data_IF_106441052242
#
_entry.id   IF_106441052242
#
_cell.length_a   1.000
_cell.length_b   1.000
_cell.length_c   1.000
_cell.angle_alpha   90.00
_cell.angle_beta   90.00
_cell.angle_gamma   90.00
#
_symmetry.space_group_name_H-M   'P 1'
#
loop_
_entity.id
_entity.type
_entity.pdbx_description
1 polymer ?
#
# COMPACT_ATOMS: atom_id res chain seq x y z
N UNK A 1 8.75 32.26 -85.87
CA UNK A 1 9.69 31.83 -84.81
C UNK A 1 8.38 32.20 -83.58
N UNK A 2 7.72 30.99 -83.49
CA UNK A 2 6.17 31.43 -82.33
C UNK A 2 6.91 31.06 -80.56
N UNK A 3 7.17 32.17 -79.53
CA UNK A 3 7.11 31.51 -78.79
C UNK A 3 6.26 31.30 -77.75
N UNK A 4 6.18 30.72 -77.02
CA UNK A 4 4.38 29.46 -76.28
C UNK A 4 5.17 30.27 -75.19
N UNK A 5 4.22 31.08 -74.17
CA UNK A 5 4.64 31.02 -72.55
C UNK A 5 3.76 30.23 -72.15
N UNK A 6 4.30 29.14 -70.94
CA UNK A 6 3.91 28.49 -70.26
C UNK A 6 3.31 28.96 -69.27
N UNK A 7 2.12 28.70 -68.79
CA UNK A 7 1.93 29.64 -67.37
C UNK A 7 1.97 28.37 -66.42
N UNK A 8 2.11 28.77 -65.18
CA UNK A 8 2.46 28.12 -63.75
C UNK A 8 1.14 28.73 -63.49
N UNK A 9 0.34 27.57 -63.30
CA UNK A 9 -0.97 27.36 -62.01
C UNK A 9 -0.56 26.78 -61.26
N UNK A 10 -0.25 28.34 -60.04
CA UNK A 10 -0.39 28.10 -58.36
C UNK A 10 -1.89 27.11 -57.60
N UNK A 11 -1.67 26.30 -57.50
CA UNK A 11 -2.44 25.37 -56.47
C UNK A 11 -2.48 25.89 -55.11
N UNK A 12 -3.18 26.99 -54.98
CA UNK A 12 -3.13 26.80 -53.43
C UNK A 12 -3.89 25.56 -52.39
N UNK A 13 -3.43 24.95 -51.94
CA UNK A 13 -4.71 23.81 -51.25
C UNK A 13 -4.55 24.24 -49.91
N UNK A 14 -6.08 24.48 -49.60
CA UNK A 14 -6.23 24.77 -48.33
C UNK A 14 -6.63 23.49 -47.60
N UNK A 15 -5.59 23.27 -46.50
CA UNK A 15 -5.10 22.13 -45.52
C UNK A 15 -6.49 22.52 -44.48
N UNK A 16 -7.74 22.65 -44.45
CA UNK A 16 -8.44 22.96 -43.41
C UNK A 16 -7.55 21.09 -42.51
N UNK A 17 -6.97 21.81 -40.97
CA UNK A 17 -7.05 21.11 -40.07
C UNK A 17 -7.82 20.26 -39.26
N UNK A 18 -8.22 19.45 -39.47
CA UNK A 18 -9.04 18.64 -38.42
C UNK A 18 -8.81 18.65 -37.12
N UNK A 19 -9.17 19.62 -36.25
CA UNK A 19 -8.92 19.24 -34.85
C UNK A 19 -9.94 18.14 -34.57
N UNK A 20 -9.38 17.16 -33.92
CA UNK A 20 -10.14 16.20 -33.32
C UNK A 20 -10.46 16.75 -31.73
N UNK A 21 -11.85 17.89 -31.58
CA UNK A 21 -12.04 18.16 -30.45
C UNK A 21 -12.35 16.73 -29.73
N UNK A 22 -11.34 16.10 -28.32
CA UNK A 22 -10.97 15.32 -27.62
C UNK A 22 -12.45 16.24 -26.62
N UNK A 23 -13.57 15.56 -26.56
CA UNK A 23 -14.50 15.51 -25.32
C UNK A 23 -14.04 14.48 -24.71
N UNK A 24 -12.97 15.12 -23.50
CA UNK A 24 -12.25 14.60 -22.33
C UNK A 24 -13.29 14.76 -21.49
N UNK A 25 -14.52 15.30 -21.66
CA UNK A 25 -15.69 15.29 -20.45
C UNK A 25 -15.96 13.75 -20.02
N UNK A 26 -15.06 12.89 -19.33
CA UNK A 26 -15.51 12.15 -18.86
C UNK A 26 -16.72 12.42 -17.96
N UNK A 27 -17.75 11.91 -18.57
CA UNK A 27 -18.95 12.49 -17.04
C UNK A 27 -18.60 11.92 -15.47
N UNK A 28 -18.18 12.86 -14.84
CA UNK A 28 -17.67 12.83 -13.41
C UNK A 28 -19.01 11.78 -12.74
N UNK A 29 -19.10 10.60 -12.52
CA UNK A 29 -20.14 10.16 -11.87
C UNK A 29 -20.66 11.01 -10.60
N UNK A 30 -21.58 11.72 -10.22
CA UNK A 30 -22.56 12.20 -9.30
C UNK A 30 -22.09 11.13 -8.11
N UNK A 31 -21.28 11.70 -6.82
CA UNK A 31 -21.40 11.00 -5.89
C UNK A 31 -22.65 10.80 -5.06
N UNK A 32 -22.81 9.84 -4.92
CA UNK A 32 -24.46 9.20 -4.33
C UNK A 32 -23.85 8.73 -2.84
N UNK A 33 -24.91 8.78 -1.49
CA UNK A 33 -24.88 8.11 -0.85
C UNK A 33 -24.21 6.94 -0.53
N UNK A 34 -24.29 5.52 -1.10
CA UNK A 34 -24.10 4.53 -1.96
C UNK A 34 -22.41 4.49 -1.63
N UNK A 35 -22.09 5.47 -2.42
CA UNK A 35 -20.79 5.39 -3.11
C UNK A 35 -19.77 6.16 -2.06
N UNK A 36 -20.54 7.30 -0.97
CA UNK A 36 -19.44 7.46 0.27
C UNK A 36 -19.64 6.22 1.03
N UNK A 37 -20.56 5.06 1.48
CA UNK A 37 -20.46 4.41 2.51
C UNK A 37 -19.70 3.03 2.07
N UNK A 38 -19.63 3.14 0.69
CA UNK A 38 -18.41 2.23 -0.14
C UNK A 38 -16.47 2.75 0.27
N UNK A 39 -16.59 3.38 0.51
CA UNK A 39 -15.46 4.28 0.78
C UNK A 39 -14.36 4.14 2.23
N UNK A 40 -13.02 3.01 2.20
CA UNK A 40 -12.16 2.93 3.10
C UNK A 40 -11.56 4.14 3.44
N UNK A 41 -10.91 3.94 4.32
CA UNK A 41 -9.93 5.00 5.08
C UNK A 41 -8.55 4.19 5.89
N UNK A 42 -7.70 4.99 5.21
CA UNK A 42 -6.44 3.73 5.86
C UNK A 42 -6.30 3.74 7.48
N UNK A 43 -6.00 2.96 7.95
CA UNK A 43 -5.98 3.25 9.53
C UNK A 43 -4.18 2.75 10.00
N UNK A 44 -3.65 3.35 11.19
CA UNK A 44 -2.48 3.46 11.69
C UNK A 44 -1.24 3.40 11.09
N UNK A 45 -0.89 3.52 9.95
CA UNK A 45 -0.08 3.42 8.81
C UNK A 45 1.19 3.48 9.46
N UNK A 46 2.52 2.80 9.32
CA UNK A 46 3.74 3.28 10.03
C UNK A 46 4.25 2.78 8.51
N UNK A 47 5.91 3.43 9.28
CA UNK A 47 6.66 3.76 7.69
C UNK A 47 8.29 2.52 8.51
N UNK A 48 8.40 2.00 8.31
CA UNK A 48 10.14 1.24 8.70
C UNK A 48 10.69 3.02 8.37
N UNK A 49 12.28 2.74 9.44
CA UNK A 49 13.45 3.60 9.18
C UNK A 49 13.88 3.75 7.99
N UNK A 50 13.88 2.95 6.89
CA UNK A 50 14.54 2.74 5.29
C UNK A 50 13.48 3.31 4.60
N UNK A 51 12.10 3.51 4.84
CA UNK A 51 10.93 3.51 3.76
C UNK A 51 10.65 2.47 2.67
N UNK A 52 11.02 1.36 2.92
CA UNK A 52 10.97 -0.15 2.15
C UNK A 52 9.63 -0.46 2.59
N UNK A 53 9.46 -0.60 3.93
CA UNK A 53 8.28 -1.74 4.14
C UNK A 53 7.01 -0.45 4.78
N UNK A 54 5.89 -0.54 4.44
CA UNK A 54 4.72 0.24 4.95
C UNK A 54 3.58 -0.84 5.39
N UNK A 55 3.33 -0.63 6.53
CA UNK A 55 2.43 -1.46 7.41
C UNK A 55 1.32 -0.23 7.50
N UNK A 56 0.10 -0.56 7.62
CA UNK A 56 -1.80 -0.04 7.47
C UNK A 56 -2.56 -1.01 7.70
N UNK A 57 -3.86 -0.68 8.11
CA UNK A 57 -5.15 -1.11 8.22
C UNK A 57 -5.93 -0.16 7.31
N UNK A 58 -7.24 -1.15 6.39
CA UNK A 58 -7.86 -0.93 5.93
C UNK A 58 -9.32 -1.00 6.39
N UNK A 59 -10.12 0.06 7.14
CA UNK A 59 -11.15 0.43 7.84
C UNK A 59 -12.33 0.99 6.76
N UNK A 60 -13.93 0.86 7.21
CA UNK A 60 -15.02 1.42 6.15
C UNK A 60 -14.95 2.66 7.19
N UNK A 61 -15.13 3.70 6.37
CA UNK A 61 -15.49 5.23 6.63
C UNK A 61 -16.92 5.15 7.77
N UNK A 62 -17.20 4.46 7.82
CA UNK A 62 -18.44 4.48 8.81
C UNK A 62 -17.99 3.50 10.05
N UNK A 63 -18.10 3.43 11.18
CA UNK A 63 -17.40 2.65 12.12
C UNK A 63 -18.33 1.21 12.13
N UNK A 64 -18.14 0.54 12.14
CA UNK A 64 -18.98 -0.70 12.53
C UNK A 64 -18.22 -2.08 13.36
N UNK A 65 -18.13 -2.34 14.16
CA UNK A 65 -17.49 -2.75 15.37
C UNK A 65 -17.50 -4.11 15.50
N UNK A 66 -18.55 -4.56 14.58
CA UNK A 66 -18.49 -5.88 13.89
C UNK A 66 -17.93 -6.54 12.61
N UNK A 67 -17.26 -5.12 11.67
CA UNK A 67 -16.44 -5.46 11.04
C UNK A 67 -14.51 -6.05 11.12
N UNK A 68 -14.72 -7.53 11.11
CA UNK A 68 -13.14 -7.95 11.19
C UNK A 68 -12.27 -7.24 9.96
N UNK A 69 -12.63 -6.74 8.85
CA UNK A 69 -11.69 -6.14 8.15
C UNK A 69 -10.70 -5.35 8.62
N UNK A 70 -11.19 -4.63 9.29
CA UNK A 70 -10.27 -3.48 10.23
C UNK A 70 -8.89 -4.50 11.41
N UNK A 71 -9.06 -5.56 11.36
CA UNK A 71 -7.88 -6.48 12.27
C UNK A 71 -6.86 -7.17 11.86
N UNK A 72 -6.91 -7.00 9.86
CA UNK A 72 -5.97 -7.10 8.62
C UNK A 72 -5.12 -6.39 8.66
N UNK A 73 -3.51 -6.18 9.26
CA UNK A 73 -2.57 -5.38 8.90
C UNK A 73 -1.94 -5.76 7.23
N UNK A 74 -2.42 -4.42 6.68
CA UNK A 74 -1.36 -4.86 5.19
C UNK A 74 -0.05 -4.73 5.55
N UNK A 75 0.91 -5.19 5.36
CA UNK A 75 2.39 -5.08 4.97
C UNK A 75 2.89 -5.03 3.53
N UNK A 76 3.28 -3.87 3.24
CA UNK A 76 3.40 -3.42 1.75
C UNK A 76 4.89 -3.37 1.67
N UNK A 77 5.56 -3.97 0.39
CA UNK A 77 6.96 -3.88 0.09
C UNK A 77 7.15 -2.43 -0.67
N UNK A 78 7.62 -1.64 -0.86
CA UNK A 78 7.08 -0.59 -1.42
C UNK A 78 8.07 -0.36 -3.10
N UNK A 79 9.28 -1.62 -2.49
CA UNK A 79 10.31 -1.74 -3.71
C UNK A 79 9.75 -2.65 -4.74
N UNK A 80 9.04 -4.04 -3.96
CA UNK A 80 8.65 -4.59 -5.13
C UNK A 80 7.27 -4.82 -5.51
N UNK A 81 6.33 -4.16 -4.87
CA UNK A 81 5.07 -3.55 -4.59
C UNK A 81 4.05 -5.09 -4.32
N UNK A 82 4.78 -5.43 -3.58
CA UNK A 82 3.88 -7.23 -3.44
C UNK A 82 3.63 -6.52 -1.53
N UNK A 83 2.17 -7.21 -0.66
CA UNK A 83 1.65 -7.11 -0.43
C UNK A 83 1.48 -8.65 0.70
N UNK A 84 1.63 -8.45 1.98
CA UNK A 84 1.39 -9.74 2.60
C UNK A 84 0.21 -9.03 3.99
N UNK A 85 -0.77 -9.99 3.93
CA UNK A 85 -1.50 -10.09 4.89
C UNK A 85 -1.45 -10.56 6.14
N UNK A 86 -1.47 -10.16 7.61
CA UNK A 86 -1.52 -10.44 8.43
C UNK A 86 -2.99 -9.95 9.29
N UNK A 87 -3.18 -11.34 9.74
CA UNK A 87 -4.77 -11.13 10.40
C UNK A 87 -4.63 -11.23 11.99
N UNK A 88 -5.47 -10.49 12.45
CA UNK A 88 -5.48 -10.41 13.76
C UNK A 88 -4.16 -10.42 14.74
N UNK A 89 -3.46 -9.23 14.31
CA UNK A 89 -2.09 -9.21 14.67
C UNK A 89 -2.32 -8.03 15.43
N UNK A 90 -1.61 -7.62 16.65
CA UNK A 90 -0.86 -6.70 17.56
C UNK A 90 0.44 -6.06 17.39
N UNK A 91 0.01 -4.68 17.94
CA UNK A 91 1.91 -4.50 18.39
C UNK A 91 2.88 -4.63 17.33
N UNK A 92 2.37 -4.36 16.64
CA UNK A 92 3.55 -4.35 15.65
C UNK A 92 4.66 -3.15 15.37
N UNK A 93 5.99 -3.83 15.08
CA UNK A 93 7.52 -3.02 15.16
C UNK A 93 8.41 -3.39 14.25
N UNK A 94 9.13 -2.47 13.23
CA UNK A 94 10.27 -2.68 12.55
C UNK A 94 11.38 -2.47 13.50
N UNK A 95 12.27 -3.88 12.96
CA UNK A 95 13.57 -4.11 13.50
C UNK A 95 14.37 -4.24 12.65
N UNK A 96 15.90 -3.72 13.52
CA UNK A 96 17.34 -4.34 12.50
C UNK A 96 17.42 -3.75 11.05
N UNK A 97 16.77 -2.38 11.12
CA UNK A 97 16.75 -1.29 9.83
C UNK A 97 16.10 -2.06 8.42
N UNK A 98 15.21 -2.78 9.43
CA UNK A 98 13.74 -3.38 8.17
C UNK A 98 14.01 -4.30 7.76
N UNK A 99 14.78 -5.10 8.50
CA UNK A 99 15.66 -6.73 8.04
C UNK A 99 14.23 -7.68 8.86
N UNK A 100 13.18 -7.30 10.14
CA UNK A 100 12.11 -7.55 10.74
C UNK A 100 11.04 -6.97 11.38
N UNK A 101 10.41 -7.99 11.13
CA UNK A 101 9.17 -7.44 11.67
C UNK A 101 8.55 -8.09 12.78
N UNK A 102 8.22 -7.71 13.96
CA UNK A 102 7.61 -8.21 15.34
C UNK A 102 6.37 -7.54 15.51
N UNK A 103 5.71 -9.04 16.00
CA UNK A 103 4.04 -8.59 16.30
C UNK A 103 3.36 -9.54 17.33
N UNK A 104 2.60 -9.35 17.95
CA UNK A 104 1.83 -10.10 18.57
C UNK A 104 0.63 -10.70 17.98
N UNK A 105 0.66 -11.98 17.95
CA UNK A 105 -0.52 -12.92 17.74
C UNK A 105 -1.12 -14.10 19.10
N UNK A 106 -2.48 -13.82 18.83
CA UNK A 106 -3.58 -14.87 20.09
C UNK A 106 -3.09 -16.33 19.31
N UNK A 107 -3.13 -17.28 19.63
CA UNK A 107 -2.94 -18.75 19.43
C UNK A 107 -4.54 -19.55 19.10
N UNK A 108 -4.49 -20.16 18.79
CA UNK A 108 -6.13 -21.32 18.91
C UNK A 108 -6.40 -21.08 20.29
N UNK A 109 -6.06 -21.02 21.93
CA UNK A 109 -6.05 -21.37 22.40
C UNK A 109 -6.13 -19.49 23.52
N UNK A 110 -5.76 -18.76 22.77
CA UNK A 110 -5.83 -17.47 23.31
C UNK A 110 -5.12 -16.95 24.19
N UNK A 111 -3.83 -17.92 24.33
CA UNK A 111 -2.44 -17.61 24.47
C UNK A 111 -1.77 -16.57 23.59
N UNK A 112 -1.37 -15.37 24.13
CA UNK A 112 -0.44 -14.32 23.21
C UNK A 112 0.92 -14.73 23.00
N UNK A 113 1.03 -14.95 21.53
CA UNK A 113 2.43 -14.97 21.50
C UNK A 113 3.38 -14.07 20.53
N UNK A 114 4.46 -13.67 20.79
CA UNK A 114 5.42 -12.58 20.24
C UNK A 114 5.73 -13.64 19.06
N UNK A 115 5.58 -13.31 17.83
CA UNK A 115 6.37 -13.59 16.36
C UNK A 115 7.66 -12.19 15.59
N UNK A 116 8.25 -12.75 15.46
CA UNK A 116 9.14 -12.60 14.57
C UNK A 116 9.47 -12.58 12.93
N UNK A 117 8.93 -11.74 12.24
CA UNK A 117 9.44 -12.39 11.01
C UNK A 117 10.28 -11.65 10.36
N UNK A 118 11.27 -12.41 9.67
CA UNK A 118 12.47 -11.83 8.64
C UNK A 118 11.56 -11.35 7.80
N UNK A 119 12.28 -10.16 7.36
CA UNK A 119 11.71 -9.73 5.99
C UNK A 119 13.17 -9.45 4.92
N UNK A 120 12.60 -10.27 3.49
CA UNK A 120 11.50 -10.06 2.96
C UNK A 120 11.72 -11.62 3.21
N UNK A 121 11.99 -12.66 3.19
CA UNK A 121 11.48 -13.85 3.36
C UNK A 121 10.52 -14.41 3.84
N UNK A 122 10.11 -13.70 4.96
CA UNK A 122 8.63 -14.00 5.90
C UNK A 122 8.97 -15.54 6.77
N UNK A 123 10.16 -15.58 6.68
CA UNK A 123 10.37 -16.80 7.87
C UNK A 123 9.98 -16.07 9.41
N UNK A 124 8.95 -16.55 10.43
CA UNK A 124 9.12 -16.90 11.49
C UNK A 124 9.63 -17.48 12.58
N UNK A 125 9.98 -16.76 13.75
CA UNK A 125 10.44 -17.46 14.89
C UNK A 125 9.08 -17.31 15.92
N UNK A 126 8.76 -17.83 16.54
CA UNK A 126 7.52 -17.63 17.93
C UNK A 126 7.93 -18.19 18.70
N UNK A 127 7.19 -17.31 20.11
CA UNK A 127 7.96 -16.72 21.99
C UNK A 127 6.44 -16.96 22.23
N UNK A 128 6.41 -17.39 23.28
CA UNK A 128 5.24 -17.40 24.41
C UNK A 128 5.28 -15.71 25.12
N UNK A 129 4.19 -14.71 24.46
CA UNK A 129 4.55 -13.46 25.12
C UNK A 129 5.00 -13.35 26.58
N UNK A 130 6.12 -12.15 26.50
CA UNK A 130 6.77 -11.96 27.54
C UNK A 130 7.04 -10.13 27.04
N UNK A 131 6.26 -9.60 28.81
CA UNK A 131 5.74 -8.41 28.49
C UNK A 131 7.09 -7.15 28.39
N UNK A 132 8.43 -7.73 28.33
CA UNK A 132 9.83 -6.90 28.15
C UNK A 132 10.43 -7.23 26.76
N UNK A 133 9.32 -8.33 25.98
CA UNK A 133 10.41 -8.31 24.76
C UNK A 133 10.72 -6.76 23.86
N UNK A 134 11.93 -6.73 23.96
CA UNK A 134 13.02 -5.14 23.17
C UNK A 134 13.73 -5.91 22.72
N UNK A 135 13.94 -5.49 21.05
CA UNK A 135 15.17 -5.31 20.32
C UNK A 135 15.53 -4.55 20.64
N UNK A 136 16.99 -4.62 20.31
CA UNK A 136 18.01 -4.11 20.52
C UNK A 136 18.72 -3.17 19.17
N UNK A 137 18.11 -1.83 18.99
CA UNK A 137 18.29 -1.41 17.63
C UNK A 137 19.66 -1.42 17.28
N UNK A 138 20.03 -1.89 16.21
CA UNK A 138 20.97 -1.76 15.28
C UNK A 138 21.99 -3.24 15.34
N UNK A 139 21.20 -4.14 16.21
CA UNK A 139 21.98 -5.50 16.16
C UNK A 139 20.86 -6.55 15.97
N UNK A 140 20.93 -7.96 15.64
CA UNK A 140 20.18 -8.81 15.06
C UNK A 140 19.82 -9.18 16.60
N UNK A 141 20.12 -8.95 17.99
CA UNK A 141 19.20 -9.55 19.11
C UNK A 141 18.44 -9.13 19.65
N UNK A 142 17.78 -9.42 20.14
CA UNK A 142 16.77 -9.09 21.14
C UNK A 142 16.90 -9.56 22.97
N UNK A 143 16.41 -8.57 23.79
CA UNK A 143 16.21 -9.11 25.36
C UNK A 143 14.62 -9.15 25.66
N UNK A 144 15.16 -10.64 26.05
CA UNK A 144 13.54 -10.71 26.81
C UNK A 144 13.44 -10.69 28.27
N UNK A 145 13.25 -10.10 28.89
CA UNK A 145 13.21 -10.41 30.41
C UNK A 145 12.15 -10.74 30.91
N UNK A 146 12.53 -12.58 31.85
CA UNK A 146 11.48 -13.15 32.39
C UNK A 146 11.25 -13.02 33.48
N UNK A 147 10.33 -12.54 34.16
CA UNK A 147 9.79 -12.58 35.77
C UNK A 147 9.48 -13.90 36.07
#
# INVERSE_FOLDING_TARGET
MKQTIMGIGLIVGVLAGFVPSVDAQTQKKPVDIEACMSWKRVESPDISPTGRWVTYRIAPMEYNPENTDAKTVHLFDTRTRKEILLDDVENIEFYNSDQALSYQKADSTGNMKTILMELPSGIKKEWEYKESFRPVNGTPYSVSVTN
#
